data_IF_985067596329
#
_entry.id   IF_985067596329
#
_cell.length_a   1.000
_cell.length_b   1.000
_cell.length_c   1.000
_cell.angle_alpha   90.00
_cell.angle_beta   90.00
_cell.angle_gamma   90.00
#
_symmetry.space_group_name_H-M   'P 1'
#
loop_
_entity.id
_entity.type
_entity.pdbx_description
1 polymer ?
#
# COMPACT_ATOMS: atom_id res chain seq x y z
N UNK A 1 -17.21 -21.36 -14.91
CA UNK A 1 -16.37 -23.31 -15.59
C UNK A 1 -14.27 -23.33 -16.01
N UNK A 2 -13.88 -24.17 -14.78
CA UNK A 2 -12.93 -24.27 -15.24
C UNK A 2 -12.26 -24.97 -16.33
N UNK A 3 -11.79 -24.98 -17.47
CA UNK A 3 -11.18 -25.69 -18.45
C UNK A 3 -10.14 -26.22 -18.34
N UNK A 4 -10.10 -27.54 -17.88
CA UNK A 4 -8.99 -28.24 -17.25
C UNK A 4 -8.06 -28.35 -18.37
N UNK A 5 -7.73 -27.83 -19.43
CA UNK A 5 -6.74 -28.02 -20.42
C UNK A 5 -6.34 -26.43 -20.66
N UNK A 6 -6.59 -25.78 -19.82
CA UNK A 6 -5.79 -24.60 -19.21
C UNK A 6 -5.06 -24.53 -18.16
N UNK A 7 -3.90 -23.94 -18.49
CA UNK A 7 -3.01 -24.01 -17.29
C UNK A 7 -3.27 -23.01 -16.21
N UNK A 8 -4.06 -23.08 -15.18
CA UNK A 8 -4.54 -22.08 -14.33
C UNK A 8 -3.43 -21.73 -13.57
N UNK A 9 -2.04 -21.49 -13.23
CA UNK A 9 -0.80 -21.69 -12.60
C UNK A 9 0.03 -20.37 -13.37
N UNK A 10 0.59 -19.35 -12.99
CA UNK A 10 1.49 -18.64 -13.64
C UNK A 10 2.89 -18.19 -12.59
N UNK A 11 3.96 -18.86 -13.25
CA UNK A 11 4.94 -18.72 -12.94
C UNK A 11 5.65 -17.20 -12.92
N UNK A 12 6.18 -16.48 -11.85
CA UNK A 12 6.75 -15.71 -12.01
C UNK A 12 7.94 -15.56 -11.83
N UNK A 13 9.17 -14.34 -12.19
CA UNK A 13 10.42 -14.97 -12.10
C UNK A 13 10.94 -14.80 -10.30
N UNK A 14 11.97 -15.66 -10.33
CA UNK A 14 12.25 -15.87 -8.67
C UNK A 14 13.18 -14.50 -8.17
N UNK A 15 13.70 -13.76 -9.03
CA UNK A 15 14.01 -12.57 -8.69
C UNK A 15 13.45 -11.89 -8.12
N UNK A 16 12.35 -11.90 -8.02
CA UNK A 16 11.02 -10.55 -7.58
C UNK A 16 11.14 -11.08 -6.06
N UNK A 17 11.60 -12.30 -5.65
CA UNK A 17 11.19 -12.65 -4.53
C UNK A 17 9.88 -13.53 -4.18
N UNK A 18 9.79 -13.68 -2.84
CA UNK A 18 8.11 -14.27 -2.87
C UNK A 18 7.37 -13.56 -2.79
N UNK A 19 5.81 -13.36 -3.56
CA UNK A 19 4.71 -13.15 -3.02
C UNK A 19 4.58 -12.77 -2.36
N UNK A 20 3.90 -11.70 -1.41
CA UNK A 20 3.43 -11.42 0.04
C UNK A 20 2.17 -10.73 -0.14
N UNK A 21 1.98 -10.06 -1.08
CA UNK A 21 -0.01 -9.32 -1.50
C UNK A 21 -0.12 -9.43 -2.91
N UNK A 22 -1.41 -10.20 -2.43
CA UNK A 22 -1.85 -10.05 -3.75
C UNK A 22 -3.08 -8.79 -4.10
N UNK A 23 -3.34 -8.41 -4.86
CA UNK A 23 -4.30 -7.49 -4.71
C UNK A 23 -5.45 -6.93 -6.04
N UNK A 24 -6.68 -7.44 -5.97
CA UNK A 24 -7.68 -8.07 -7.30
C UNK A 24 -7.84 -6.28 -7.99
N UNK A 25 -7.62 -6.41 -9.32
CA UNK A 25 -8.36 -4.83 -9.52
C UNK A 25 -9.58 -5.38 -10.82
N UNK A 26 -10.25 -4.50 -12.11
CA UNK A 26 -11.29 -4.87 -12.37
C UNK A 26 -10.93 -5.40 -13.69
N UNK A 27 -9.56 -5.32 -14.40
CA UNK A 27 -8.69 -6.25 -14.87
C UNK A 27 -7.73 -6.38 -15.29
N UNK A 28 -7.05 -6.80 -13.35
CA UNK A 28 -5.75 -7.23 -13.83
C UNK A 28 -5.62 -7.51 -11.68
N UNK A 29 -4.65 -8.29 -11.71
CA UNK A 29 -3.73 -9.00 -10.40
C UNK A 29 -3.05 -7.72 -10.10
N UNK A 30 -2.55 -6.74 -9.24
CA UNK A 30 -1.33 -6.38 -8.80
C UNK A 30 -0.59 -7.26 -7.77
N UNK A 31 0.31 -8.11 -8.22
CA UNK A 31 0.85 -8.90 -7.52
C UNK A 31 2.53 -8.05 -6.76
N UNK A 32 2.56 -7.83 -5.52
CA UNK A 32 3.43 -7.73 -4.46
C UNK A 32 4.44 -8.56 -4.51
N UNK A 33 5.36 -8.24 -5.07
CA UNK A 33 6.85 -9.36 -4.15
C UNK A 33 7.53 -8.78 -3.53
N UNK A 34 8.68 -9.45 -2.84
CA UNK A 34 9.41 -9.04 -1.65
C UNK A 34 10.31 -7.52 -2.46
N UNK A 35 11.04 -7.79 -3.57
CA UNK A 35 11.86 -6.88 -4.50
C UNK A 35 11.46 -6.30 -5.84
N UNK A 36 10.19 -6.74 -5.97
CA UNK A 36 9.45 -5.76 -7.41
C UNK A 36 7.63 -6.28 -7.11
N UNK A 37 7.36 -5.42 -8.37
CA UNK A 37 5.52 -4.76 -8.06
C UNK A 37 5.68 -5.71 -9.37
N UNK A 38 4.42 -6.43 -9.75
CA UNK A 38 3.92 -6.60 -11.32
C UNK A 38 2.89 -6.43 -11.00
N UNK A 39 1.79 -6.53 -12.27
CA UNK A 39 0.32 -6.08 -13.03
C UNK A 39 0.49 -7.95 -13.93
N UNK A 40 -0.58 -8.40 -13.17
CA UNK A 40 -1.15 -9.91 -14.29
C UNK A 40 -2.23 -9.27 -15.04
N UNK A 41 -2.58 -9.77 -16.27
CA UNK A 41 -3.13 -9.25 -16.43
C UNK A 41 -4.87 -10.54 -16.73
N UNK A 42 -5.43 -10.03 -16.64
CA UNK A 42 -6.96 -11.08 -16.04
C UNK A 42 -7.81 -11.36 -17.22
N UNK A 43 -7.79 -12.18 -17.94
CA UNK A 43 -8.61 -12.34 -19.26
C UNK A 43 -7.95 -12.05 -20.67
N UNK A 44 -6.79 -11.50 -20.64
CA UNK A 44 -5.97 -10.28 -21.20
C UNK A 44 -4.73 -10.11 -21.52
N UNK A 45 -4.36 -10.07 -22.93
CA UNK A 45 -2.62 -10.24 -23.05
C UNK A 45 -2.58 -8.73 -23.79
N UNK A 46 -1.17 -8.67 -23.55
CA UNK A 46 -0.90 -7.31 -23.76
C UNK A 46 -0.51 -7.69 -25.67
N UNK A 47 -0.12 -7.07 -26.58
CA UNK A 47 0.09 -6.93 -27.73
C UNK A 47 0.87 -5.49 -27.66
N UNK A 48 1.94 -5.55 -28.44
CA UNK A 48 3.07 -4.49 -28.78
C UNK A 48 3.28 -4.07 -29.92
N UNK A 49 1.98 -3.78 -30.49
CA UNK A 49 2.49 -2.78 -32.07
C UNK A 49 3.68 -2.58 -32.70
N UNK A 50 4.19 -2.47 -33.38
CA UNK A 50 5.44 -2.24 -34.09
C UNK A 50 5.79 -0.32 -33.52
N UNK A 51 4.93 0.04 -33.40
CA UNK A 51 4.90 1.51 -32.51
C UNK A 51 5.31 1.63 -31.27
N UNK A 52 5.53 0.46 -30.80
CA UNK A 52 5.94 0.38 -29.25
C UNK A 52 4.30 0.66 -28.66
N UNK A 53 2.95 0.69 -29.18
CA UNK A 53 1.98 0.82 -28.34
C UNK A 53 1.01 -0.25 -27.99
N UNK A 54 0.94 -0.36 -26.63
CA UNK A 54 0.40 -1.28 -25.93
C UNK A 54 -1.06 -1.60 -26.68
N UNK A 55 -1.46 -3.04 -27.16
CA UNK A 55 -3.14 -3.10 -27.56
C UNK A 55 -3.41 -4.06 -26.42
N UNK A 56 -4.33 -4.29 -25.86
CA UNK A 56 -5.22 -5.38 -24.85
C UNK A 56 -5.76 -6.08 -25.41
N UNK A 57 -5.79 -7.47 -26.34
CA UNK A 57 -6.84 -8.47 -27.01
C UNK A 57 -7.48 -9.36 -25.55
N UNK A 58 -8.38 -9.94 -25.47
CA UNK A 58 -9.33 -10.86 -24.71
C UNK A 58 -8.40 -11.95 -25.30
N UNK A 59 -8.25 -13.31 -24.01
CA UNK A 59 -7.39 -14.30 -24.02
C UNK A 59 -8.72 -15.57 -23.14
N UNK A 60 -8.27 -16.12 -23.84
CA UNK A 60 -9.01 -17.77 -23.04
C UNK A 60 -8.34 -17.99 -21.40
N UNK A 61 -6.73 -17.41 -21.60
CA UNK A 61 -6.24 -17.80 -20.50
C UNK A 61 -6.91 -16.92 -19.30
N UNK A 62 -7.02 -17.54 -17.97
CA UNK A 62 -7.64 -16.74 -16.91
C UNK A 62 -6.59 -15.81 -16.26
N UNK A 63 -5.09 -16.12 -16.46
CA UNK A 63 -4.02 -15.57 -16.07
C UNK A 63 -3.15 -14.96 -17.18
N UNK A 64 -3.05 -14.15 -17.88
CA UNK A 64 -2.38 -13.40 -18.79
C UNK A 64 -1.00 -13.24 -18.76
N UNK A 65 -0.42 -12.28 -19.33
CA UNK A 65 0.89 -11.60 -19.09
C UNK A 65 1.13 -10.97 -18.08
N UNK A 66 2.25 -11.37 -17.10
CA UNK A 66 2.73 -10.37 -16.19
C UNK A 66 3.58 -9.44 -16.81
N UNK A 67 3.64 -8.43 -16.13
CA UNK A 67 4.15 -6.90 -16.60
C UNK A 67 4.65 -6.55 -15.25
N UNK A 68 6.08 -6.48 -15.18
CA UNK A 68 6.47 -5.15 -13.80
C UNK A 68 6.61 -4.32 -13.90
N UNK A 69 5.83 -2.95 -13.23
CA UNK A 69 6.07 -1.82 -13.10
C UNK A 69 7.71 -1.71 -13.11
N UNK A 70 7.74 0.00 -13.58
CA UNK A 70 8.96 0.46 -13.69
C UNK A 70 9.61 0.60 -12.43
N UNK A 71 10.73 0.81 -12.46
CA UNK A 71 11.31 0.79 -10.75
C UNK A 71 11.37 -0.50 -9.65
N UNK A 72 12.82 -0.35 -9.20
CA UNK A 72 13.16 -1.42 -8.53
C UNK A 72 12.16 -1.02 -6.79
N UNK A 73 11.31 -1.31 -6.77
CA UNK A 73 10.40 -1.26 -5.37
C UNK A 73 9.60 -2.85 -5.57
N UNK A 74 9.74 -3.23 -3.98
CA UNK A 74 8.70 -4.22 -3.78
C UNK A 74 7.90 -3.69 -2.32
N UNK A 75 7.45 -4.82 -2.13
CA UNK A 75 6.83 -4.60 -0.57
C UNK A 75 8.03 -5.45 0.37
N UNK A 76 8.78 -5.72 0.42
CA UNK A 76 9.93 -6.68 1.09
C UNK A 76 8.80 -7.62 2.10
N UNK A 77 8.94 -7.63 3.35
CA UNK A 77 8.06 -9.10 3.95
C UNK A 77 7.40 -8.45 5.34
N UNK A 78 6.27 -7.10 4.56
CA UNK A 78 6.10 -5.97 5.41
C UNK A 78 4.39 -5.94 4.49
N UNK A 79 3.20 -6.95 4.07
CA UNK A 79 2.19 -7.18 3.88
C UNK A 79 0.96 -6.18 3.91
N UNK A 80 1.15 -6.25 5.84
CA UNK A 80 0.56 -5.15 6.75
C UNK A 80 0.34 -3.73 6.06
N UNK A 81 1.55 -3.12 5.55
CA UNK A 81 1.81 -1.84 4.72
C UNK A 81 1.02 -1.50 4.17
N UNK A 82 0.19 -2.52 3.38
CA UNK A 82 -0.56 -2.28 2.00
C UNK A 82 -1.83 -1.69 2.18
N UNK A 83 -2.34 -0.81 1.77
CA UNK A 83 -3.60 -0.44 2.21
C UNK A 83 -4.12 -0.14 0.57
N UNK A 84 -4.76 -0.02 -0.09
CA UNK A 84 -5.91 0.64 -1.14
C UNK A 84 -7.19 0.88 -1.01
N UNK A 85 -7.00 2.21 -1.49
CA UNK A 85 -8.28 3.50 -2.15
C UNK A 85 -8.14 3.60 -3.16
N UNK A 86 -9.87 3.53 -3.37
CA UNK A 86 -10.07 3.86 -4.78
C UNK A 86 -9.24 3.69 -5.99
N UNK A 87 -8.33 4.76 -6.50
CA UNK A 87 -7.18 3.78 -7.91
C UNK A 87 -5.71 4.14 -7.02
N UNK A 88 -5.98 3.97 -6.23
CA UNK A 88 -4.61 4.32 -5.41
C UNK A 88 -4.20 2.97 -4.33
N UNK A 89 -2.94 2.65 -4.22
CA UNK A 89 -2.25 1.67 -3.40
C UNK A 89 -1.24 2.44 -2.70
N UNK A 90 -0.97 1.84 -1.14
CA UNK A 90 0.21 2.74 -0.73
C UNK A 90 0.93 1.20 -0.19
N UNK A 91 2.00 1.54 0.22
CA UNK A 91 2.82 -0.04 0.42
C UNK A 91 4.74 0.70 1.06
N UNK A 92 5.28 0.10 2.03
CA UNK A 92 6.10 0.18 2.29
C UNK A 92 7.56 -0.63 1.89
N UNK A 93 8.32 -0.26 1.22
CA UNK A 93 9.54 -1.17 0.90
C UNK A 93 10.37 -0.88 1.97
N UNK A 94 10.55 -1.11 2.90
CA UNK A 94 11.38 -1.31 4.02
C UNK A 94 12.93 -1.94 3.69
N UNK A 95 13.09 -2.26 3.10
CA UNK A 95 14.66 -2.67 2.65
C UNK A 95 15.08 -1.38 2.13
N UNK A 96 14.31 -0.54 0.98
CA UNK A 96 14.89 0.79 0.56
C UNK A 96 14.18 1.78 1.33
N UNK A 97 14.07 1.96 2.40
CA UNK A 97 13.58 2.94 2.68
C UNK A 97 12.71 3.70 1.86
N UNK A 98 11.95 3.32 1.65
CA UNK A 98 10.62 3.85 0.30
C UNK A 98 9.50 3.86 1.26
N UNK A 99 8.79 4.68 1.18
CA UNK A 99 7.03 4.70 1.03
C UNK A 99 6.59 5.32 -0.03
N UNK A 100 5.54 4.04 -0.77
CA UNK A 100 5.15 4.15 -2.29
C UNK A 100 3.86 4.07 -2.15
N UNK A 101 3.34 4.80 -3.54
CA UNK A 101 2.16 5.08 -3.64
C UNK A 101 2.39 4.35 -5.60
N UNK A 102 1.45 3.62 -5.53
CA UNK A 102 1.05 3.09 -7.20
C UNK A 102 -0.37 3.44 -7.41
N UNK A 103 -0.54 4.27 -8.91
CA UNK A 103 -1.37 4.79 -9.20
C UNK A 103 -1.44 4.37 -10.74
N UNK A 104 -2.16 5.17 -11.52
CA UNK A 104 -2.54 4.91 -12.93
C UNK A 104 -1.08 5.29 -13.53
N UNK A 105 -0.59 6.20 -13.04
CA UNK A 105 0.74 6.44 -13.51
C UNK A 105 2.08 5.51 -13.41
N UNK A 106 1.40 4.82 -12.49
CA UNK A 106 2.72 3.53 -12.17
C UNK A 106 3.31 3.88 -10.82
N UNK A 107 4.02 3.77 -10.08
CA UNK A 107 4.90 3.39 -8.41
C UNK A 107 5.63 4.39 -8.54
N UNK A 108 5.28 5.16 -7.86
CA UNK A 108 5.59 6.59 -7.04
C UNK A 108 6.38 6.68 -5.48
N UNK A 109 7.73 7.36 -5.56
CA UNK A 109 8.05 7.30 -3.81
C UNK A 109 7.70 8.10 -3.29
N UNK A 110 6.61 8.32 -2.28
CA UNK A 110 6.22 9.62 -1.47
C UNK A 110 7.04 9.89 -0.48
N UNK A 111 8.21 9.42 -0.29
CA UNK A 111 8.93 9.77 0.90
C UNK A 111 9.70 10.73 1.16
N UNK A 112 10.16 11.04 -0.34
CA UNK A 112 10.79 12.03 -1.22
C UNK A 112 10.07 13.22 -0.91
N UNK A 113 8.68 13.27 -0.69
CA UNK A 113 8.02 14.72 -0.40
C UNK A 113 8.67 15.19 0.99
N UNK A 114 10.22 15.67 1.51
CA UNK A 114 10.12 16.38 2.20
C UNK A 114 10.88 15.38 3.64
N UNK A 115 10.55 13.67 3.40
CA UNK A 115 10.34 13.11 4.87
C UNK A 115 11.84 11.67 4.07
N UNK A 116 12.31 12.19 3.35
CA UNK A 116 13.17 10.68 2.70
C UNK A 116 14.53 10.12 3.81
N UNK A 117 15.04 10.97 4.09
CA UNK A 117 15.81 10.77 5.26
C UNK A 117 15.15 10.32 6.27
N UNK A 118 14.30 10.67 6.95
CA UNK A 118 13.55 10.16 8.16
C UNK A 118 13.34 8.87 7.81
N UNK A 119 12.13 8.43 6.68
CA UNK A 119 12.32 6.90 6.57
C UNK A 119 13.44 6.24 6.37
N UNK A 120 14.36 6.46 5.62
CA UNK A 120 15.63 5.38 5.64
C UNK A 120 15.98 5.57 7.24
N UNK A 121 16.54 6.16 8.03
CA UNK A 121 17.04 5.84 9.30
C UNK A 121 15.42 5.10 10.18
N UNK A 122 14.30 5.27 10.08
CA UNK A 122 13.33 4.40 11.18
C UNK A 122 12.94 3.36 10.46
N UNK A 123 12.74 3.13 8.86
CA UNK A 123 11.83 2.38 8.18
C UNK A 123 12.87 1.01 8.61
N UNK A 124 14.15 0.94 7.89
CA UNK A 124 14.93 -0.11 7.96
C UNK A 124 14.93 -1.32 9.55
N UNK A 125 15.18 -0.24 10.46
CA UNK A 125 14.72 -0.49 12.04
C UNK A 125 13.51 -0.80 12.89
N UNK A 126 12.71 -0.58 12.00
CA UNK A 126 10.99 -1.33 12.54
C UNK A 126 11.04 -2.48 12.50
N UNK A 127 10.55 -2.93 13.15
CA UNK A 127 9.52 -4.25 13.49
C UNK A 127 8.32 -4.52 12.90
N UNK A 128 7.54 -3.60 12.73
CA UNK A 128 6.25 -3.79 11.90
C UNK A 128 5.68 -2.57 11.33
N UNK A 129 5.03 -2.74 10.27
CA UNK A 129 4.46 -1.52 9.36
C UNK A 129 3.08 -1.77 9.29
N UNK A 130 2.33 -1.05 9.36
CA UNK A 130 1.04 -0.86 9.46
C UNK A 130 0.39 0.12 8.87
N UNK A 131 -0.18 0.11 7.87
CA UNK A 131 -1.26 0.59 6.63
C UNK A 131 -2.41 0.76 6.41
N UNK A 132 -3.08 1.97 6.94
CA UNK A 132 -4.39 2.26 6.79
C UNK A 132 -4.68 3.97 5.91
N UNK A 133 -6.02 3.54 5.65
CA UNK A 133 -6.64 4.67 4.67
C UNK A 133 -7.99 5.54 5.65
N UNK A 134 -7.11 6.71 6.13
CA UNK A 134 -8.61 7.89 6.60
C UNK A 134 -9.32 8.23 5.32
N UNK A 135 -10.67 7.80 5.15
CA UNK A 135 -11.70 8.22 3.97
C UNK A 135 -11.83 9.71 4.20
N UNK A 136 -12.73 9.96 5.23
CA UNK A 136 -12.93 11.12 5.80
C UNK A 136 -12.08 12.37 5.58
N UNK A 137 -10.91 12.08 5.80
CA UNK A 137 -9.40 13.14 5.66
C UNK A 137 -8.92 13.07 4.49
N UNK A 138 -9.15 11.88 3.57
CA UNK A 138 -8.52 11.21 2.97
C UNK A 138 -6.93 11.19 2.38
N UNK A 139 -6.70 11.14 3.70
CA UNK A 139 -5.15 10.63 4.44
C UNK A 139 -4.75 8.99 4.14
N UNK A 140 -3.07 8.53 3.94
CA UNK A 140 -2.58 7.38 4.04
C UNK A 140 -2.09 7.64 5.65
N UNK A 141 -2.10 6.40 6.33
CA UNK A 141 -1.41 6.88 7.82
C UNK A 141 -0.71 5.51 7.73
N UNK A 142 0.88 5.84 8.11
CA UNK A 142 1.35 4.75 7.94
C UNK A 142 1.98 4.78 9.51
N UNK A 143 1.91 3.60 9.95
CA UNK A 143 2.16 3.39 11.83
C UNK A 143 3.76 2.47 11.69
N UNK A 144 4.75 3.26 12.28
CA UNK A 144 5.91 2.36 12.23
C UNK A 144 6.30 2.13 13.11
N UNK A 145 6.62 0.74 14.11
CA UNK A 145 6.65 0.31 15.70
C UNK A 145 8.14 -0.31 14.92
N UNK A 146 8.97 0.34 16.23
CA UNK A 146 10.31 -0.16 16.78
C UNK A 146 10.68 0.19 17.65
N UNK A 147 12.11 0.76 17.81
CA UNK A 147 12.73 1.46 19.02
C UNK A 147 11.52 2.50 19.54
N UNK A 148 11.05 3.61 18.46
CA UNK A 148 10.38 4.54 19.02
C UNK A 148 9.39 4.30 17.82
N UNK A 149 7.90 4.33 18.49
CA UNK A 149 6.80 3.82 17.88
C UNK A 149 6.39 5.75 16.69
N UNK A 150 5.82 5.15 15.64
CA UNK A 150 5.29 6.79 15.18
C UNK A 150 4.44 6.05 14.08
N UNK A 151 3.15 7.18 14.31
CA UNK A 151 2.24 6.97 12.95
C UNK A 151 2.32 8.44 11.96
N UNK A 152 2.37 8.56 11.04
CA UNK A 152 2.75 9.07 9.96
C UNK A 152 1.43 9.26 9.08
N UNK A 153 0.67 11.04 8.77
CA UNK A 153 -0.36 10.73 8.04
C UNK A 153 0.37 11.41 6.76
N UNK A 154 0.08 11.23 5.37
CA UNK A 154 0.32 11.70 3.96
C UNK A 154 -0.85 12.15 3.46
N UNK A 155 -1.50 13.40 3.50
CA UNK A 155 -2.55 13.95 2.61
C UNK A 155 -2.24 13.79 0.83
N UNK A 156 -2.92 13.79 0.44
CA UNK A 156 -3.49 13.49 -0.95
C UNK A 156 -3.38 15.01 -1.26
N UNK A 157 -4.28 15.93 -0.96
CA UNK A 157 -4.70 16.81 -1.66
C UNK A 157 -3.58 18.36 -1.48
N UNK A 158 -2.60 17.83 -0.49
CA UNK A 158 -1.17 18.47 -0.47
C UNK A 158 -0.09 18.00 -1.06
N UNK A 159 -0.46 17.17 -1.45
CA UNK A 159 0.80 15.83 -1.97
C UNK A 159 1.86 16.19 -1.47
N UNK A 160 1.73 15.64 0.30
CA UNK A 160 2.65 15.96 1.12
C UNK A 160 2.34 15.29 2.95
N UNK A 161 3.71 14.87 3.66
CA UNK A 161 3.32 14.49 4.72
C UNK A 161 3.06 15.46 5.73
N UNK A 162 1.71 15.57 6.61
CA UNK A 162 1.22 16.41 7.11
C UNK A 162 1.32 16.47 8.73
N UNK A 163 1.80 15.55 9.28
CA UNK A 163 1.56 15.20 10.44
C UNK A 163 1.73 13.78 11.62
N UNK A 164 2.34 13.65 12.50
CA UNK A 164 3.05 13.09 13.42
C UNK A 164 1.64 12.78 13.92
N UNK A 165 1.04 11.56 14.80
CA UNK A 165 0.13 11.41 14.95
C UNK A 165 0.01 10.68 16.57
N UNK A 166 -0.57 11.70 17.61
CA UNK A 166 -0.24 11.25 18.69
C UNK A 166 -0.16 10.03 19.36
N UNK A 167 -1.31 9.05 18.01
CA UNK A 167 -1.62 7.58 18.82
C UNK A 167 -0.71 6.48 17.69
N UNK A 168 -0.85 5.04 18.25
CA UNK A 168 -0.39 4.56 17.54
C UNK A 168 -1.05 3.37 17.77
N UNK A 169 -1.53 2.31 16.59
CA UNK A 169 -2.72 1.60 15.82
C UNK A 169 -1.94 -0.18 16.10
N UNK A 170 -2.99 -0.59 16.36
CA UNK A 170 -2.47 -1.82 16.07
C UNK A 170 -3.13 -2.29 14.67
N UNK A 171 -4.20 -1.59 14.05
CA UNK A 171 -4.40 -1.70 12.87
C UNK A 171 -5.59 -0.54 12.62
N UNK A 172 -6.14 -0.65 11.52
CA UNK A 172 -7.52 0.75 11.30
C UNK A 172 -8.12 0.66 9.78
N UNK A 173 -9.56 1.13 9.81
CA UNK A 173 -9.78 0.78 8.47
C UNK A 173 -11.14 2.28 8.64
N UNK A 174 -11.50 2.48 7.23
CA UNK A 174 -12.39 3.35 7.14
C UNK A 174 -13.89 2.36 6.59
N UNK A 175 -14.82 2.91 7.16
CA UNK A 175 -16.05 2.26 6.72
C UNK A 175 -17.08 3.20 6.97
N UNK A 176 -18.18 3.37 5.92
CA UNK A 176 -18.99 4.64 5.89
C UNK A 176 -18.81 6.08 6.26
N UNK A 177 -17.64 6.55 6.08
CA UNK A 177 -16.74 7.58 5.70
C UNK A 177 -16.25 7.90 7.06
N UNK A 178 -16.80 7.10 8.20
CA UNK A 178 -15.26 6.96 9.45
C UNK A 178 -14.86 6.34 9.84
N UNK A 179 -13.85 6.74 10.59
CA UNK A 179 -11.64 5.92 10.60
C UNK A 179 -12.27 5.43 11.94
N UNK A 180 -11.91 4.37 11.91
CA UNK A 180 -11.77 3.27 13.11
C UNK A 180 -10.81 2.60 13.22
N UNK A 181 -10.09 2.44 14.47
CA UNK A 181 -8.53 1.84 14.38
C UNK A 181 -8.74 0.89 15.52
N UNK A 182 -7.93 0.06 16.23
CA UNK A 182 -8.16 -1.19 17.02
C UNK A 182 -6.77 -0.68 18.10
N UNK A 183 -6.75 -1.05 19.22
CA UNK A 183 -5.93 -0.76 20.18
C UNK A 183 -6.53 -1.23 21.40
N UNK A 184 -5.43 -2.49 21.49
CA UNK A 184 -5.84 -3.28 23.24
C UNK A 184 -6.70 -3.72 22.84
N UNK A 185 -7.33 -4.46 21.89
CA UNK A 185 -8.30 -5.14 22.00
C UNK A 185 -9.93 -4.19 21.36
N UNK A 186 -10.02 -3.53 21.79
CA UNK A 186 -10.49 -2.19 21.35
C UNK A 186 -10.81 -1.81 19.99
N UNK A 187 -12.43 -1.16 19.63
CA UNK A 187 -12.29 -0.67 18.90
C UNK A 187 -12.76 0.95 18.89
N UNK A 188 -11.80 1.82 18.16
CA UNK A 188 -11.59 3.20 18.51
C UNK A 188 -12.33 4.19 17.35
N UNK A 189 -14.12 4.58 17.33
CA UNK A 189 -13.79 5.51 16.30
C UNK A 189 -12.88 6.93 16.54
N UNK A 190 -12.58 7.73 15.32
CA UNK A 190 -11.98 8.80 15.40
C UNK A 190 -13.18 10.21 14.52
N UNK A 191 -12.50 10.88 14.68
CA UNK A 191 -12.98 12.38 14.49
C UNK A 191 -14.30 12.51 15.38
N UNK A 192 -14.83 12.33 16.01
CA UNK A 192 -15.66 11.84 16.68
C UNK A 192 -16.39 13.23 17.84
N UNK A 193 -17.30 13.84 18.49
CA UNK A 193 -17.47 14.93 19.18
C UNK A 193 -16.85 15.10 20.23
N UNK A 194 -16.04 14.06 20.88
CA UNK A 194 -15.04 14.33 22.67
C UNK A 194 -13.66 15.06 22.45
N UNK A 195 -13.74 15.36 23.31
CA UNK A 195 -12.27 15.95 23.69
C UNK A 195 -11.70 16.26 22.43
N UNK A 196 -10.97 17.28 22.56
CA UNK A 196 -9.61 17.11 21.55
C UNK A 196 -8.40 17.01 22.28
N UNK A 197 -7.52 16.67 21.19
CA UNK A 197 -6.22 15.71 21.33
C UNK A 197 -6.00 14.49 22.86
N UNK A 198 -7.56 13.78 22.31
CA UNK A 198 -7.66 12.61 23.66
C UNK A 198 -7.64 11.81 22.46
N UNK A 199 -7.06 10.69 22.67
CA UNK A 199 -6.64 9.10 21.65
C UNK A 199 -6.71 8.24 23.10
N UNK A 200 -7.59 7.42 22.90
CA UNK A 200 -7.23 5.94 23.36
C UNK A 200 -7.80 6.15 25.27
N UNK A 201 -8.95 7.28 24.98
CA UNK A 201 -9.15 7.60 26.56
C UNK A 201 -7.74 8.56 27.14
N UNK A 202 -6.80 8.52 26.42
CA UNK A 202 -5.50 9.32 27.20
C UNK A 202 -5.57 11.16 26.59
N UNK A 203 -5.23 11.93 27.34
CA UNK A 203 -5.13 13.27 26.37
C UNK A 203 -3.58 13.47 26.21
N UNK A 204 -3.50 14.03 25.16
CA UNK A 204 -2.19 14.53 24.46
C UNK A 204 -1.97 16.18 24.69
N UNK A 205 -1.01 16.60 25.51
CA UNK A 205 -0.74 17.96 25.14
C UNK A 205 -0.04 18.43 24.09
N UNK A 206 -0.95 19.47 23.54
CA UNK A 206 -0.13 20.22 22.02
C UNK A 206 1.09 20.91 22.19
N UNK A 207 1.87 20.17 21.24
CA UNK A 207 3.15 20.97 21.51
C UNK A 207 3.71 21.90 20.55
#
# INVERSE_FOLDING_TARGET
>A
EFNIAEKITKDINPEYGSIQKLHSRDTDVTTLCEDKIIRILANKDALFNADGNVQLTATHKVLGQAIPYLGEYGIGKNPESFISHAYRSYFVDKNRGAVLRLSRDGVENISRYGMTDWFKDNLLSSTELIGNYNEDKGSYNLTVKGTTDYTLSFDERINGWTSFKSFILEDGCSLNNEYYTFYNGLIWNHDTTANRNTFYGTYYESS
#
